data_IF_870266880568
#
_entry.id   IF_870266880568
#
_cell.length_a   1.000
_cell.length_b   1.000
_cell.length_c   1.000
_cell.angle_alpha   90.00
_cell.angle_beta   90.00
_cell.angle_gamma   90.00
#
_symmetry.space_group_name_H-M   'P 1'
#
loop_
_entity.id
_entity.type
_entity.pdbx_description
1 polymer ?
#
# COMPACT_ATOMS: atom_id res chain seq x y z
N UNK A 1 1.47 0.29 -20.59
CA UNK A 1 2.56 -0.50 -19.83
C UNK A 1 2.83 0.53 -18.68
N UNK A 2 3.07 1.38 -18.61
CA UNK A 2 3.84 2.17 -17.08
C UNK A 2 2.62 2.11 -16.56
N UNK A 3 1.57 2.72 -16.72
CA UNK A 3 0.24 2.67 -15.88
C UNK A 3 0.21 1.23 -14.82
N UNK A 4 0.39 0.24 -16.00
CA UNK A 4 0.33 -1.03 -14.81
C UNK A 4 1.46 -1.32 -14.00
N UNK A 5 3.00 -0.83 -14.66
CA UNK A 5 3.85 -1.06 -13.60
C UNK A 5 3.79 0.12 -11.91
N UNK A 6 2.82 1.29 -12.40
CA UNK A 6 2.71 2.28 -10.97
C UNK A 6 1.60 1.17 -10.09
N UNK A 7 0.42 0.49 -10.84
CA UNK A 7 -0.55 0.07 -10.25
C UNK A 7 0.29 -1.36 -9.51
N UNK A 8 1.34 -1.69 -10.08
CA UNK A 8 1.71 -3.05 -9.32
C UNK A 8 2.40 -2.40 -8.53
N UNK A 9 3.19 -1.42 -8.28
CA UNK A 9 4.14 -0.48 -7.68
C UNK A 9 3.31 -0.42 -6.09
N UNK A 10 2.25 0.52 -6.31
CA UNK A 10 1.22 1.32 -5.48
C UNK A 10 0.96 0.10 -4.81
N UNK A 11 0.34 -1.27 -5.39
CA UNK A 11 -0.25 -2.34 -4.58
C UNK A 11 0.92 -2.94 -3.60
N UNK A 12 1.77 -3.46 -4.26
CA UNK A 12 3.41 -4.15 -3.45
C UNK A 12 3.95 -3.04 -2.09
N UNK A 13 3.44 -1.80 -2.42
CA UNK A 13 3.98 -0.31 -1.46
C UNK A 13 3.20 -0.34 0.02
N UNK A 14 1.67 -0.61 -0.40
CA UNK A 14 0.50 -0.60 0.39
C UNK A 14 0.96 -1.58 1.20
N UNK A 15 0.56 -3.20 0.72
CA UNK A 15 1.30 -4.33 1.55
C UNK A 15 2.08 -4.13 2.36
N UNK A 16 3.38 -3.75 2.21
CA UNK A 16 4.53 -3.66 2.90
C UNK A 16 4.76 -2.45 3.70
N UNK A 17 4.02 -1.71 3.55
CA UNK A 17 4.22 -0.34 4.43
C UNK A 17 3.31 -0.88 5.57
N UNK A 18 2.00 -1.34 5.30
CA UNK A 18 0.81 -1.23 6.16
C UNK A 18 1.76 -2.82 7.03
N UNK A 19 2.52 -3.77 6.50
CA UNK A 19 2.78 -4.89 7.27
C UNK A 19 3.81 -3.99 8.32
N UNK A 20 4.92 -3.54 7.44
CA UNK A 20 6.19 -3.11 8.60
C UNK A 20 5.92 -2.46 9.45
N UNK A 21 4.80 -1.55 9.26
CA UNK A 21 4.59 -0.25 10.47
C UNK A 21 3.79 -0.83 11.81
N UNK A 22 3.19 -2.31 11.59
CA UNK A 22 2.36 -2.68 12.07
C UNK A 22 3.62 -4.13 13.01
N UNK A 23 4.42 -4.35 12.17
CA UNK A 23 5.25 -5.39 12.78
C UNK A 23 6.83 -4.88 13.55
N UNK A 24 6.93 -3.68 13.26
CA UNK A 24 7.67 -3.27 13.57
C UNK A 24 8.12 -3.73 15.35
N UNK A 25 7.35 -3.23 16.27
CA UNK A 25 6.66 -3.53 17.52
C UNK A 25 7.52 -5.38 18.07
N UNK A 26 7.47 -6.11 16.92
CA UNK A 26 7.85 -7.53 17.27
C UNK A 26 9.17 -7.37 17.73
N UNK A 27 9.54 -6.51 17.00
CA UNK A 27 11.69 -6.05 17.04
C UNK A 27 11.94 -5.06 18.02
N UNK A 28 11.24 -3.99 18.14
CA UNK A 28 11.58 -3.00 19.25
C UNK A 28 10.97 -3.12 20.68
N UNK A 29 9.94 -4.08 20.79
CA UNK A 29 9.75 -4.29 22.23
C UNK A 29 8.72 -3.58 23.28
N UNK A 30 8.21 -3.60 23.92
CA UNK A 30 7.16 -3.03 24.58
C UNK A 30 7.36 -2.11 25.08
N UNK A 31 8.58 -1.36 25.02
CA UNK A 31 9.05 0.06 25.55
C UNK A 31 8.80 0.81 24.96
N UNK A 32 9.01 1.00 23.14
CA UNK A 32 8.56 1.42 21.65
C UNK A 32 7.07 1.66 21.93
N UNK A 33 6.46 1.30 22.64
CA UNK A 33 4.57 1.70 22.57
C UNK A 33 4.56 3.05 23.26
N UNK A 34 5.79 3.47 24.15
CA UNK A 34 5.51 4.76 24.57
C UNK A 34 5.27 6.36 23.80
N UNK A 35 4.22 7.00 23.97
CA UNK A 35 3.79 8.10 23.62
C UNK A 35 5.12 9.17 22.85
N UNK A 36 5.96 8.84 23.73
CA UNK A 36 6.97 9.96 23.27
C UNK A 36 8.14 9.03 21.78
N UNK A 37 7.80 7.82 21.47
CA UNK A 37 8.67 7.40 20.39
C UNK A 37 7.44 8.05 19.38
N UNK A 38 6.58 7.86 19.50
CA UNK A 38 5.36 8.01 18.24
C UNK A 38 5.71 6.74 17.07
N UNK A 39 6.22 6.21 17.58
CA UNK A 39 6.04 5.06 16.23
C UNK A 39 5.06 4.71 15.56
N UNK A 40 3.83 4.47 16.43
CA UNK A 40 2.04 4.08 15.40
C UNK A 40 2.08 5.16 14.93
N UNK A 41 2.91 6.35 14.99
CA UNK A 41 2.70 7.32 13.71
C UNK A 41 2.53 7.12 12.26
N UNK A 42 3.90 6.08 12.25
CA UNK A 42 3.77 5.83 10.61
C UNK A 42 2.88 4.88 10.26
N UNK A 43 2.27 3.64 11.00
CA UNK A 43 1.62 3.20 10.69
C UNK A 43 -0.58 3.32 10.41
N UNK A 44 -0.45 4.80 11.51
CA UNK A 44 -1.69 5.73 11.16
C UNK A 44 -1.55 6.49 9.83
N UNK A 45 -0.56 7.17 9.75
CA UNK A 45 -0.52 7.85 8.17
C UNK A 45 -0.68 6.57 6.89
N UNK A 46 0.35 5.79 7.27
CA UNK A 46 -0.17 4.71 6.08
C UNK A 46 -1.46 4.34 6.14
N UNK A 47 -2.01 4.10 7.33
CA UNK A 47 -3.54 3.29 7.14
C UNK A 47 -4.07 4.48 6.73
N UNK A 48 -4.46 5.31 6.77
CA UNK A 48 -4.92 6.82 6.12
C UNK A 48 -4.60 6.83 4.93
N UNK A 49 -3.46 6.77 4.56
CA UNK A 49 -3.31 7.46 3.06
C UNK A 49 -3.30 6.49 1.98
N UNK A 50 -3.39 4.86 2.35
CA UNK A 50 -3.33 4.03 1.23
C UNK A 50 -5.21 3.64 1.16
N UNK A 51 -5.70 4.37 2.12
CA UNK A 51 -7.48 4.33 1.46
C UNK A 51 -8.05 5.07 0.10
N UNK A 52 -7.25 6.40 -0.44
CA UNK A 52 -7.18 6.73 -0.86
C UNK A 52 -7.99 6.63 -2.26
N UNK A 53 -7.53 5.16 -2.97
CA UNK A 53 -7.88 4.63 -3.97
C UNK A 53 -7.76 3.26 -3.45
N UNK A 54 -8.93 2.24 -3.61
CA UNK A 54 -9.19 0.50 -3.02
C UNK A 54 -7.46 0.44 -4.21
N UNK A 55 -7.02 -0.42 -3.17
CA UNK A 55 -5.77 -1.26 -3.22
C UNK A 55 -6.68 -3.06 -4.37
N UNK A 56 -7.52 -3.17 -3.94
CA UNK A 56 -8.14 -3.88 -4.70
C UNK A 56 -8.45 -3.85 -6.22
N UNK A 57 -8.64 -2.46 -6.51
CA UNK A 57 -9.08 -2.19 -8.28
C UNK A 57 -7.76 -2.09 -8.88
N UNK A 58 -6.40 -1.85 -8.10
CA UNK A 58 -4.79 -1.85 -8.69
C UNK A 58 -4.83 -3.46 -9.05
N UNK A 59 -4.78 -4.37 -8.09
CA UNK A 59 -4.88 -5.66 -8.49
C UNK A 59 -5.17 -6.18 -9.70
N UNK A 60 -6.80 -6.08 -9.73
CA UNK A 60 -7.53 -5.87 -10.90
C UNK A 60 -7.19 -5.50 -12.22
N UNK A 61 -6.70 -4.73 -12.21
CA UNK A 61 -6.01 -3.63 -12.90
C UNK A 61 -4.75 -4.64 -14.20
N UNK A 62 -3.57 -4.73 -12.73
CA UNK A 62 -3.09 -5.42 -12.59
C UNK A 62 -3.29 -6.92 -13.32
N UNK A 63 -4.05 -7.37 -12.98
CA UNK A 63 -4.07 -8.82 -13.64
C UNK A 63 -5.32 -8.88 -14.84
N UNK A 64 -6.21 -8.06 -14.79
CA UNK A 64 -6.71 -7.84 -16.59
C UNK A 64 -5.16 -7.76 -17.26
N UNK A 65 -4.63 -6.94 -17.20
CA UNK A 65 -3.62 -6.46 -18.37
C UNK A 65 -2.83 -8.42 -18.85
N UNK A 66 -1.90 -8.38 -17.17
CA UNK A 66 -1.53 -9.55 -17.34
C UNK A 66 -2.21 -11.07 -18.30
N UNK A 67 -3.23 -11.00 -18.08
CA UNK A 67 -4.53 -12.01 -18.51
C UNK A 67 -4.82 -11.49 -20.03
N UNK A 68 -5.15 -10.35 -20.21
CA UNK A 68 -5.93 -10.10 -21.53
C UNK A 68 -4.57 -9.28 -22.65
N UNK A 69 -3.76 -8.80 -21.86
CA UNK A 69 -2.35 -7.76 -22.80
C UNK A 69 -3.38 -6.05 -22.56
N UNK A 70 -4.49 -5.97 -22.32
CA UNK A 70 -5.14 -4.60 -22.47
C UNK A 70 -5.51 -3.74 -21.30
N UNK A 71 -4.64 -2.32 -21.91
CA UNK A 71 -4.42 -1.24 -21.09
C UNK A 71 -5.55 -0.83 -19.87
N UNK A 72 -5.55 -0.11 -18.58
CA UNK A 72 -6.81 0.36 -18.35
C UNK A 72 -6.98 1.22 -18.78
N UNK A 73 -8.29 1.55 -18.51
CA UNK A 73 -8.46 3.05 -19.16
C UNK A 73 -8.38 4.09 -18.80
N UNK A 74 -7.76 5.23 -18.86
CA UNK A 74 -7.64 6.32 -17.87
C UNK A 74 -8.69 7.10 -17.73
N UNK A 75 -8.43 7.20 -16.45
CA UNK A 75 -9.05 8.19 -15.06
C UNK A 75 -8.36 8.77 -14.43
N UNK A 76 -9.02 9.58 -12.95
CA UNK A 76 -8.03 10.09 -12.34
C UNK A 76 -7.46 9.29 -11.13
N UNK A 77 -8.07 7.82 -11.27
CA UNK A 77 -7.90 6.59 -10.17
C UNK A 77 -6.62 5.65 -11.00
N UNK A 78 -6.61 5.65 -11.98
CA UNK A 78 -6.42 4.38 -12.65
C UNK A 78 -5.15 4.65 -13.24
#
# INVERSE_FOLDING_TARGET
AFEVRVAAAKARATEVALEVTSRIFEVTGARATASAEGLDRFWRNVRTHTLHDPVAYKRREVGRHVLTGELPEPTWYS
#
